data_IF_005802884171
#
_entry.id   IF_005802884171
#
_cell.length_a   1.000
_cell.length_b   1.000
_cell.length_c   1.000
_cell.angle_alpha   90.00
_cell.angle_beta   90.00
_cell.angle_gamma   90.00
#
_symmetry.space_group_name_H-M   'P 1'
#
loop_
_entity.id
_entity.type
_entity.pdbx_description
1 polymer ?
#
# COMPACT_ATOMS: atom_id res chain seq x y z
N UNK A 1 -55.68 -5.21 65.50
CA UNK A 1 -56.46 -4.14 64.78
C UNK A 1 -55.73 -4.13 63.11
N UNK A 2 -57.04 -4.00 62.38
CA UNK A 2 -56.75 -4.05 60.81
C UNK A 2 -55.73 -3.55 60.18
N UNK A 3 -55.43 -4.32 58.75
CA UNK A 3 -55.07 -3.89 57.21
C UNK A 3 -54.53 -5.28 56.95
N UNK A 4 -55.02 -5.63 55.33
CA UNK A 4 -55.58 -5.35 54.36
C UNK A 4 -54.32 -4.92 53.51
N UNK A 5 -53.77 -5.59 52.85
CA UNK A 5 -53.52 -5.19 51.29
C UNK A 5 -52.51 -6.06 50.48
N UNK A 6 -52.28 -6.62 49.41
CA UNK A 6 -52.85 -6.35 48.08
C UNK A 6 -52.11 -7.21 47.39
N UNK A 7 -52.60 -7.86 46.33
CA UNK A 7 -52.34 -8.81 45.24
C UNK A 7 -51.46 -8.10 44.46
N UNK A 8 -50.35 -8.34 43.44
CA UNK A 8 -49.83 -8.10 42.51
C UNK A 8 -48.71 -9.12 41.93
N UNK A 9 -49.39 -9.99 41.10
CA UNK A 9 -48.77 -10.82 40.61
C UNK A 9 -48.00 -10.16 39.40
N UNK A 10 -46.59 -10.13 39.64
CA UNK A 10 -45.82 -9.53 38.37
C UNK A 10 -45.45 -10.60 37.55
N UNK A 11 -46.38 -10.75 36.18
CA UNK A 11 -45.76 -11.40 35.13
C UNK A 11 -44.76 -10.93 34.39
N UNK A 12 -43.15 -11.17 34.66
CA UNK A 12 -42.35 -10.20 33.96
C UNK A 12 -42.27 -11.63 32.47
N UNK A 13 -42.64 -10.91 31.43
CA UNK A 13 -42.73 -11.75 30.35
C UNK A 13 -41.22 -10.88 29.60
N UNK A 14 -40.78 -12.02 29.66
CA UNK A 14 -39.12 -12.11 29.49
C UNK A 14 -39.20 -12.00 27.64
N UNK A 15 -39.17 -10.90 26.92
CA UNK A 15 -38.66 -10.57 25.94
C UNK A 15 -37.64 -11.16 25.22
N UNK A 16 -36.84 -12.09 25.04
CA UNK A 16 -35.92 -12.64 24.39
C UNK A 16 -35.58 -12.30 23.12
N UNK A 17 -34.69 -10.87 22.97
CA UNK A 17 -33.88 -10.06 21.87
C UNK A 17 -33.57 -11.26 21.40
N UNK A 18 -33.39 -12.10 20.52
CA UNK A 18 -32.75 -12.57 19.83
C UNK A 18 -31.84 -11.38 18.95
N UNK A 19 -30.93 -11.00 19.54
CA UNK A 19 -29.60 -10.77 19.21
C UNK A 19 -28.94 -11.71 17.97
N UNK A 20 -29.37 -11.94 16.28
CA UNK A 20 -28.37 -12.10 15.65
C UNK A 20 -27.35 -11.30 15.50
N UNK A 21 -25.96 -12.46 16.01
CA UNK A 21 -25.22 -11.96 15.81
C UNK A 21 -24.33 -11.40 14.31
N UNK A 22 -24.60 -10.46 13.68
CA UNK A 22 -24.53 -10.06 12.20
C UNK A 22 -22.95 -9.88 12.91
N UNK A 23 -22.39 -10.95 12.24
CA UNK A 23 -20.39 -10.52 12.06
C UNK A 23 -19.88 -9.81 11.35
N UNK A 24 -19.59 -8.67 11.87
CA UNK A 24 -18.87 -7.67 11.47
C UNK A 24 -17.53 -7.75 10.88
N UNK A 25 -17.40 -8.66 9.78
CA UNK A 25 -16.30 -8.70 8.95
C UNK A 25 -15.09 -7.08 8.90
N UNK A 26 -14.60 -6.84 9.39
CA UNK A 26 -13.72 -5.71 8.79
C UNK A 26 -12.62 -6.67 7.97
N UNK A 27 -13.36 -6.64 6.68
CA UNK A 27 -12.25 -7.72 5.53
C UNK A 27 -10.96 -6.54 5.46
N UNK A 28 -9.78 -6.82 5.16
CA UNK A 28 -8.85 -5.69 5.17
C UNK A 28 -7.97 -5.88 4.15
N UNK A 29 -8.45 -6.89 3.22
CA UNK A 29 -7.66 -7.60 2.19
C UNK A 29 -7.55 -5.58 1.17
N UNK A 30 -6.69 -5.82 1.00
CA UNK A 30 -5.81 -3.89 0.21
C UNK A 30 -5.68 -4.92 -0.98
N UNK A 31 -5.30 -6.03 -1.85
CA UNK A 31 -4.80 -6.32 -2.98
C UNK A 31 -4.45 -7.58 -3.03
N UNK A 32 -4.64 -8.09 -4.37
CA UNK A 32 -4.07 -9.49 -5.23
C UNK A 32 -3.19 -8.91 -6.28
N UNK A 33 -2.23 -9.73 -6.30
CA UNK A 33 -1.65 -9.98 -7.64
C UNK A 33 -2.02 -11.59 -8.09
N UNK A 34 -1.85 -12.09 -8.93
CA UNK A 34 -1.74 -13.17 -9.03
C UNK A 34 -1.00 -13.61 -10.34
N UNK A 35 -0.40 -14.71 -10.38
CA UNK A 35 0.20 -15.03 -11.64
C UNK A 35 0.27 -16.77 -11.81
N UNK A 36 0.63 -17.47 -12.66
CA UNK A 36 0.99 -18.83 -12.75
C UNK A 36 2.49 -18.93 -13.61
N UNK A 37 2.99 -19.54 -13.47
CA UNK A 37 4.38 -20.33 -14.05
C UNK A 37 4.14 -21.42 -14.71
N UNK A 38 4.50 -21.98 -15.71
CA UNK A 38 4.61 -22.87 -16.54
C UNK A 38 5.73 -23.90 -16.35
N UNK A 39 5.71 -25.36 -15.40
CA UNK A 39 6.69 -25.84 -14.85
C UNK A 39 7.22 -27.27 -16.32
N UNK A 40 6.47 -27.43 -17.15
CA UNK A 40 6.52 -28.04 -18.04
C UNK A 40 5.03 -28.95 -18.23
N UNK A 41 5.07 -29.15 -19.48
CA UNK A 41 3.91 -29.93 -19.60
C UNK A 41 2.85 -29.40 -19.86
N UNK A 42 1.84 -29.85 -19.09
CA UNK A 42 0.47 -29.07 -18.51
C UNK A 42 0.80 -29.08 -16.70
N UNK A 43 1.47 -28.87 -16.03
CA UNK A 43 1.80 -28.86 -14.61
C UNK A 43 2.30 -27.35 -14.33
N UNK A 44 1.21 -26.63 -13.89
CA UNK A 44 1.57 -24.94 -13.14
C UNK A 44 1.99 -24.53 -11.85
N UNK A 45 2.73 -23.98 -11.22
CA UNK A 45 2.95 -23.41 -10.23
C UNK A 45 2.16 -21.82 -10.11
N UNK A 46 1.28 -22.08 -9.33
CA UNK A 46 -0.06 -20.73 -9.06
C UNK A 46 0.72 -20.03 -7.71
N UNK A 47 0.82 -19.00 -8.03
CA UNK A 47 1.04 -17.68 -6.76
C UNK A 47 -0.04 -17.06 -6.85
N UNK A 48 0.23 -16.62 -5.60
CA UNK A 48 -0.99 -15.25 -5.27
C UNK A 48 -0.26 -14.42 -4.07
N UNK A 49 0.21 -13.30 -4.46
CA UNK A 49 -0.03 -12.27 -3.70
C UNK A 49 -0.83 -11.60 -3.33
N UNK A 50 -1.01 -11.69 -1.27
CA UNK A 50 -2.23 -10.69 -1.23
C UNK A 50 -1.63 -10.20 0.09
N UNK A 51 -2.03 -8.92 -0.28
CA UNK A 51 -2.10 -7.84 0.21
C UNK A 51 -2.95 -7.25 1.20
N UNK A 52 -2.86 -7.05 2.73
CA UNK A 52 -3.74 -6.47 3.28
C UNK A 52 -2.89 -5.48 4.78
N UNK A 53 -3.88 -4.45 5.04
CA UNK A 53 -3.70 -4.09 6.00
C UNK A 53 -3.69 -4.09 7.27
N UNK A 54 -2.43 -3.90 8.36
CA UNK A 54 -1.69 -4.20 9.45
C UNK A 54 -2.95 -3.78 10.60
N UNK A 55 -3.64 -2.93 10.56
CA UNK A 55 -4.35 -2.70 11.27
C UNK A 55 -6.09 -3.54 11.11
N UNK A 56 -5.93 -4.79 10.44
CA UNK A 56 -6.98 -5.30 9.96
C UNK A 56 -7.10 -7.04 10.88
N UNK A 57 -7.69 -7.44 10.03
CA UNK A 57 -8.03 -9.25 10.60
C UNK A 57 -6.47 -9.61 9.65
N UNK A 58 -6.21 -10.95 10.57
CA UNK A 58 -4.87 -11.52 9.99
C UNK A 58 -5.34 -12.12 8.74
N UNK A 59 -4.19 -12.36 7.53
CA UNK A 59 -4.12 -13.04 6.83
C UNK A 59 -5.14 -14.68 6.72
N UNK A 60 -5.46 -15.27 5.62
CA UNK A 60 -5.64 -16.72 5.66
C UNK A 60 -4.20 -17.28 5.79
N UNK A 61 -4.20 -18.41 6.69
CA UNK A 61 -3.18 -19.33 6.47
C UNK A 61 -2.62 -20.16 5.07
N UNK A 62 -4.04 -20.16 4.52
CA UNK A 62 -4.00 -20.89 3.27
C UNK A 62 -4.92 -20.32 2.70
N UNK A 63 -5.25 -20.24 1.23
CA UNK A 63 -6.29 -19.47 0.26
C UNK A 63 -6.22 -20.36 -0.98
N UNK A 64 -7.66 -20.81 -1.44
CA UNK A 64 -8.09 -21.71 -2.68
C UNK A 64 -8.57 -20.95 -3.82
N UNK A 65 -8.08 -21.31 -5.23
CA UNK A 65 -8.28 -21.02 -6.20
C UNK A 65 -8.92 -22.00 -6.86
N UNK A 66 -9.83 -21.70 -7.82
CA UNK A 66 -10.73 -22.05 -8.72
C UNK A 66 -10.61 -22.22 -9.95
N UNK A 67 -10.42 -23.58 -10.43
CA UNK A 67 -10.18 -23.93 -11.88
C UNK A 67 -11.32 -24.59 -12.59
N UNK A 68 -11.69 -23.83 -13.54
CA UNK A 68 -12.86 -24.09 -14.61
C UNK A 68 -12.43 -24.13 -16.25
N UNK A 69 -12.91 -24.53 -16.87
CA UNK A 69 -12.65 -24.45 -18.71
C UNK A 69 -13.89 -25.63 -18.92
N UNK A 70 -14.72 -25.15 -20.32
CA UNK A 70 -15.25 -25.94 -21.30
C UNK A 70 -14.85 -27.44 -21.65
N UNK A 71 -13.55 -27.59 -21.12
CA UNK A 71 -13.30 -28.72 -21.80
C UNK A 71 -13.31 -29.81 -20.54
N UNK A 72 -12.57 -29.31 -19.43
CA UNK A 72 -12.43 -30.22 -18.13
C UNK A 72 -12.92 -29.98 -16.62
N UNK A 73 -12.98 -31.10 -16.10
CA UNK A 73 -13.84 -30.97 -14.64
C UNK A 73 -13.48 -29.33 -14.31
N UNK A 74 -14.04 -28.69 -13.07
CA UNK A 74 -14.18 -28.02 -11.95
C UNK A 74 -13.23 -28.18 -10.97
N UNK A 75 -12.50 -27.66 -10.59
CA UNK A 75 -12.33 -28.37 -9.36
C UNK A 75 -11.44 -27.00 -8.36
N UNK A 76 -10.96 -26.84 -7.56
CA UNK A 76 -10.29 -26.00 -6.50
C UNK A 76 -8.54 -26.84 -5.88
N UNK A 77 -7.98 -25.64 -5.96
CA UNK A 77 -6.76 -26.37 -5.27
C UNK A 77 -6.55 -25.32 -4.19
N UNK A 78 -5.84 -26.00 -2.96
CA UNK A 78 -5.25 -24.98 -1.77
C UNK A 78 -3.88 -24.81 -2.24
N UNK A 79 -3.46 -23.36 -2.33
CA UNK A 79 -2.16 -22.59 -2.00
C UNK A 79 -1.79 -22.25 -0.51
N UNK A 80 -0.87 -22.65 0.02
CA UNK A 80 -0.04 -23.00 1.16
C UNK A 80 0.47 -21.28 0.97
N UNK A 81 0.84 -20.52 2.31
CA UNK A 81 1.83 -19.49 2.12
C UNK A 81 2.97 -20.10 2.25
N UNK A 82 3.79 -19.14 1.65
CA UNK A 82 5.42 -19.31 1.58
C UNK A 82 6.17 -18.40 2.11
N UNK A 83 6.83 -18.76 3.39
CA UNK A 83 7.43 -17.96 4.13
C UNK A 83 6.82 -16.94 5.04
N UNK A 84 7.51 -15.86 6.02
CA UNK A 84 6.55 -15.31 6.89
C UNK A 84 6.23 -14.04 5.65
N UNK A 85 4.84 -13.47 6.49
CA UNK A 85 4.62 -12.04 5.35
C UNK A 85 5.57 -10.78 5.06
N UNK A 86 5.76 -10.01 4.70
CA UNK A 86 6.74 -9.30 4.51
C UNK A 86 5.74 -7.69 4.77
N UNK A 87 6.50 -6.78 5.33
CA UNK A 87 6.13 -5.73 5.65
C UNK A 87 6.19 -4.89 4.97
N UNK A 88 5.06 -4.27 4.00
CA UNK A 88 5.40 -3.01 2.41
C UNK A 88 4.82 -1.78 4.09
N UNK A 89 5.10 -0.94 4.24
CA UNK A 89 5.20 0.25 4.76
C UNK A 89 5.71 1.29 3.29
N UNK A 90 4.97 2.75 3.98
CA UNK A 90 5.04 3.75 2.42
C UNK A 90 6.63 3.97 2.48
N UNK A 91 7.11 3.66 1.13
CA UNK A 91 8.51 3.49 0.97
C UNK A 91 9.64 2.51 1.62
N UNK A 92 9.73 1.91 2.25
CA UNK A 92 10.24 1.51 3.36
C UNK A 92 10.13 -0.44 3.74
N UNK A 93 10.43 -1.14 3.84
CA UNK A 93 10.57 -2.16 4.27
C UNK A 93 11.18 -1.98 6.12
N UNK A 94 9.64 -2.50 6.78
CA UNK A 94 10.33 -2.40 8.62
C UNK A 94 10.13 -0.96 9.30
N UNK A 95 8.88 -0.35 8.88
CA UNK A 95 8.64 1.23 9.41
C UNK A 95 8.14 0.54 11.08
N UNK A 96 9.12 0.87 12.37
CA UNK A 96 8.51 0.73 13.50
C UNK A 96 7.66 1.50 14.03
N UNK A 97 6.93 2.32 13.24
CA UNK A 97 5.80 3.27 13.72
C UNK A 97 4.71 2.57 12.99
N UNK A 98 4.77 1.81 12.01
CA UNK A 98 3.54 1.36 11.28
C UNK A 98 2.38 0.95 12.20
N UNK A 99 1.17 0.18 11.69
CA UNK A 99 0.38 -0.48 12.16
C UNK A 99 0.30 -2.01 12.65
N UNK A 100 1.65 -2.55 11.45
CA UNK A 100 2.09 -3.75 11.79
C UNK A 100 3.21 -3.75 12.99
N UNK A 101 3.55 -2.71 13.25
CA UNK A 101 4.32 -2.77 14.68
C UNK A 101 3.81 -2.25 15.70
N UNK A 102 2.34 -1.82 15.45
CA UNK A 102 1.68 -1.17 16.85
C UNK A 102 1.43 0.48 17.27
N UNK A 103 2.11 1.01 16.16
CA UNK A 103 2.25 2.31 15.66
C UNK A 103 1.02 3.01 15.06
N UNK A 104 1.25 4.18 14.23
CA UNK A 104 0.05 4.89 13.90
C UNK A 104 -0.12 4.94 12.39
N UNK A 105 1.59 5.21 11.85
CA UNK A 105 1.57 4.67 10.53
C UNK A 105 1.27 3.32 9.98
N UNK A 106 0.35 4.20 8.42
CA UNK A 106 -0.41 3.05 7.70
C UNK A 106 0.47 2.01 7.36
N UNK A 107 0.51 0.81 7.61
CA UNK A 107 1.25 -0.10 6.92
C UNK A 107 0.79 -1.84 6.67
N UNK A 108 1.09 -2.10 5.45
CA UNK A 108 0.81 -3.32 4.91
C UNK A 108 1.63 -4.33 4.65
N UNK A 109 0.98 -5.68 5.21
CA UNK A 109 1.72 -6.91 4.89
C UNK A 109 1.39 -7.78 3.64
N UNK A 110 2.55 -8.31 2.75
CA UNK A 110 2.47 -8.84 2.01
C UNK A 110 2.78 -10.31 2.40
N UNK A 111 1.62 -11.15 1.54
CA UNK A 111 1.81 -12.78 1.92
C UNK A 111 1.68 -13.93 0.62
N UNK A 112 2.36 -14.22 0.69
CA UNK A 112 2.91 -15.03 -0.81
C UNK A 112 2.57 -17.24 -0.24
N UNK A 113 1.40 -17.33 -1.52
CA UNK A 113 0.93 -18.16 -1.16
C UNK A 113 1.04 -19.08 -2.33
N UNK A 114 1.56 -20.39 -2.60
CA UNK A 114 1.58 -21.17 -3.90
C UNK A 114 1.24 -22.02 -3.86
N UNK A 115 1.08 -23.64 -5.22
CA UNK A 115 0.73 -24.39 -4.98
C UNK A 115 0.41 -25.15 -6.61
N UNK A 116 1.28 -26.52 -6.50
CA UNK A 116 1.70 -26.52 -8.43
C UNK A 116 0.42 -27.75 -8.33
N UNK A 117 -0.22 -27.48 -9.39
CA UNK A 117 -1.32 -28.08 -10.27
C UNK A 117 -1.07 -28.74 -12.05
N UNK A 118 -1.44 -30.10 -12.12
CA UNK A 118 -1.31 -30.51 -13.55
C UNK A 118 -2.94 -29.95 -13.78
N UNK A 119 -2.64 -29.42 -15.19
CA UNK A 119 -4.17 -29.45 -15.61
C UNK A 119 -4.37 -30.80 -16.68
N UNK A 120 -5.46 -31.66 -16.72
CA UNK A 120 -5.96 -32.61 -16.94
C UNK A 120 -5.93 -32.41 -18.53
N UNK A 121 -5.93 -31.40 -19.18
CA UNK A 121 -6.41 -31.32 -20.79
C UNK A 121 -5.87 -30.39 -20.95
N UNK A 122 -5.53 -29.75 -22.44
CA UNK A 122 -5.00 -28.81 -23.12
C UNK A 122 -6.47 -27.61 -23.64
N UNK A 123 -7.06 -26.77 -23.21
CA UNK A 123 -8.45 -26.23 -23.41
C UNK A 123 -7.99 -24.69 -23.89
N UNK A 124 -9.28 -24.22 -24.58
CA UNK A 124 -9.40 -23.14 -25.11
C UNK A 124 -9.08 -21.95 -23.81
N UNK A 125 -9.96 -22.21 -22.85
CA UNK A 125 -10.61 -21.21 -22.04
C UNK A 125 -10.18 -21.13 -20.51
N UNK A 126 -9.15 -22.17 -19.98
CA UNK A 126 -9.00 -22.38 -18.62
C UNK A 126 -8.95 -20.55 -18.11
N UNK A 127 -10.01 -20.71 -16.73
CA UNK A 127 -9.87 -19.51 -15.88
C UNK A 127 -9.53 -20.01 -14.34
N UNK A 128 -8.98 -19.53 -13.61
CA UNK A 128 -8.22 -19.52 -12.48
C UNK A 128 -8.53 -18.09 -11.78
N UNK A 129 -9.58 -18.55 -10.49
CA UNK A 129 -10.19 -17.28 -10.01
C UNK A 129 -10.01 -17.59 -8.35
N UNK A 130 -9.57 -16.11 -7.80
CA UNK A 130 -9.89 -16.31 -6.72
C UNK A 130 -10.53 -14.97 -6.05
N UNK A 131 -11.45 -15.33 -4.95
CA UNK A 131 -12.00 -14.85 -4.16
C UNK A 131 -11.97 -14.88 -2.75
N UNK A 132 -12.69 -13.18 -2.33
CA UNK A 132 -12.44 -13.56 -0.81
C UNK A 132 -13.07 -12.43 -0.60
N UNK A 133 -13.88 -12.80 0.37
CA UNK A 133 -14.95 -11.68 1.22
C UNK A 133 -14.38 -10.85 2.14
N UNK A 134 -14.51 -9.19 2.60
CA UNK A 134 -15.00 -8.98 1.76
C UNK A 134 -14.34 -7.70 1.80
N UNK A 135 -14.97 -6.72 0.63
CA UNK A 135 -13.89 -5.11 0.50
C UNK A 135 -13.86 -4.36 2.07
N UNK A 136 -13.34 -3.70 2.39
CA UNK A 136 -13.51 -2.64 3.30
C UNK A 136 -14.56 -1.26 3.14
N UNK A 137 -15.55 -0.74 3.75
CA UNK A 137 -16.38 0.65 3.83
C UNK A 137 -15.95 1.01 3.21
N UNK A 138 -14.41 1.64 3.45
CA UNK A 138 -13.92 2.77 3.26
C UNK A 138 -13.57 3.27 1.99
N UNK A 139 -13.57 2.17 1.30
CA UNK A 139 -13.79 2.43 -0.44
C UNK A 139 -14.77 3.30 -0.60
N UNK A 140 -14.25 4.68 -1.50
CA UNK A 140 -15.51 5.45 -2.04
C UNK A 140 -15.18 5.75 -3.56
N UNK A 141 -14.74 4.95 -4.30
CA UNK A 141 -14.98 4.52 -5.71
C UNK A 141 -16.43 3.22 -6.28
N UNK A 142 -16.03 2.37 -5.40
CA UNK A 142 -17.24 1.53 -5.70
C UNK A 142 -18.99 1.80 -4.78
N UNK A 143 -19.69 1.20 -5.60
CA UNK A 143 -20.98 1.27 -4.40
C UNK A 143 -21.10 -0.23 -3.37
N UNK A 144 -21.57 0.57 -2.36
CA UNK A 144 -21.55 -0.61 -1.18
C UNK A 144 -20.50 -1.94 -0.93
N UNK A 145 -19.25 -1.21 -0.84
CA UNK A 145 -17.81 -2.02 -0.86
C UNK A 145 -18.05 -3.13 0.20
N UNK A 146 -18.83 -2.89 1.00
CA UNK A 146 -18.64 -3.74 2.22
C UNK A 146 -19.57 -5.32 2.32
N UNK A 147 -20.40 -5.27 1.13
CA UNK A 147 -20.90 -6.22 0.69
C UNK A 147 -20.42 -7.06 -0.90
N UNK A 148 -19.26 -6.31 -1.36
CA UNK A 148 -18.42 -6.94 -2.57
C UNK A 148 -17.43 -8.05 -1.80
N UNK A 149 -17.14 -9.06 -2.90
CA UNK A 149 -15.53 -9.39 -2.25
C UNK A 149 -14.80 -9.01 -3.22
N UNK A 150 -13.49 -9.27 -2.73
CA UNK A 150 -12.43 -9.19 -3.67
C UNK A 150 -12.40 -10.76 -4.33
N UNK A 151 -12.34 -10.18 -5.67
CA UNK A 151 -11.94 -11.34 -6.84
C UNK A 151 -11.11 -10.83 -8.07
N UNK A 152 -10.46 -11.96 -8.49
CA UNK A 152 -9.10 -11.76 -9.02
C UNK A 152 -9.20 -12.71 -10.18
N UNK A 153 -9.04 -13.12 -11.49
CA UNK A 153 -8.69 -14.10 -12.44
C UNK A 153 -7.81 -13.87 -13.23
N UNK A 154 -6.99 -15.34 -13.80
CA UNK A 154 -6.43 -15.29 -15.04
C UNK A 154 -6.75 -16.03 -15.72
N UNK A 155 -6.36 -16.42 -17.08
CA UNK A 155 -7.12 -17.11 -18.24
C UNK A 155 -6.15 -17.72 -18.96
N UNK A 156 -6.03 -19.05 -19.45
CA UNK A 156 -4.87 -19.57 -20.23
C UNK A 156 -5.44 -20.43 -21.76
N UNK A 157 -5.37 -20.29 -22.36
CA UNK A 157 -5.37 -20.90 -23.77
C UNK A 157 -4.01 -22.11 -24.02
N UNK A 158 -4.06 -23.23 -23.88
CA UNK A 158 -2.85 -24.12 -23.97
C UNK A 158 -3.57 -25.07 -25.12
N UNK A 159 -4.73 -24.64 -25.92
CA UNK A 159 -4.75 -25.83 -26.94
C UNK A 159 -3.78 -26.59 -28.25
N UNK A 160 -2.64 -24.96 -28.29
CA UNK A 160 -1.19 -25.71 -29.20
C UNK A 160 -0.39 -26.14 -28.14
N UNK A 161 -0.41 -26.49 -27.17
CA UNK A 161 0.20 -27.86 -26.28
C UNK A 161 1.67 -26.71 -25.79
N UNK A 162 1.42 -25.48 -26.08
CA UNK A 162 3.01 -24.99 -25.56
C UNK A 162 2.72 -24.34 -24.34
N UNK A 163 3.82 -25.14 -23.41
CA UNK A 163 3.86 -24.40 -21.93
C UNK A 163 4.14 -22.95 -22.25
N UNK A 164 3.57 -22.15 -21.22
CA UNK A 164 2.77 -20.84 -21.01
C UNK A 164 2.95 -20.33 -19.61
N UNK A 165 3.78 -19.47 -19.23
CA UNK A 165 3.13 -18.79 -17.88
C UNK A 165 3.02 -17.44 -18.20
N UNK A 166 2.20 -17.04 -16.95
CA UNK A 166 1.35 -15.80 -17.14
C UNK A 166 2.52 -14.46 -17.60
N UNK A 167 2.15 -13.62 -18.15
CA UNK A 167 3.03 -11.76 -17.17
C UNK A 167 2.92 -11.63 -15.78
N UNK A 168 4.15 -11.44 -15.14
CA UNK A 168 4.44 -11.23 -13.76
C UNK A 168 4.17 -9.82 -13.23
N UNK A 169 3.80 -9.22 -12.72
CA UNK A 169 3.95 -8.04 -12.22
C UNK A 169 5.20 -7.66 -11.57
N UNK A 170 6.37 -7.27 -11.66
CA UNK A 170 7.41 -6.91 -11.14
C UNK A 170 7.57 -5.82 -9.99
N UNK A 171 6.65 -5.05 -10.02
CA UNK A 171 6.72 -3.80 -8.79
C UNK A 171 5.54 -4.45 -8.17
N UNK A 172 5.78 -3.92 -6.77
CA UNK A 172 5.19 -4.24 -5.68
C UNK A 172 4.25 -2.39 -5.46
N UNK A 173 3.05 -3.33 -5.56
CA UNK A 173 1.87 -1.76 -5.05
C UNK A 173 2.12 -1.05 -4.57
N UNK A 174 1.89 0.20 -4.80
CA UNK A 174 1.99 1.43 -4.17
C UNK A 174 0.76 2.01 -3.21
N UNK A 175 0.31 1.29 -2.27
CA UNK A 175 -1.03 1.77 -1.47
C UNK A 175 -1.59 2.75 -0.90
N UNK A 176 -0.34 3.79 -0.53
CA UNK A 176 -0.57 5.12 0.09
C UNK A 176 -0.31 6.53 -1.00
N UNK A 177 -0.98 6.77 -1.76
CA UNK A 177 -0.40 8.80 -2.06
C UNK A 177 -0.95 9.51 -1.20
N UNK A 178 -0.30 10.44 -1.74
CA UNK A 178 -0.92 11.92 -1.23
C UNK A 178 -1.38 13.44 -1.65
N UNK A 179 -2.65 13.50 -1.45
CA UNK A 179 -3.51 14.43 -1.90
C UNK A 179 -2.65 15.48 -2.32
N UNK A 180 -2.82 16.23 -4.03
CA UNK A 180 -2.38 17.12 -4.74
C UNK A 180 -0.59 16.97 -4.87
N UNK A 181 -0.12 16.11 -4.94
CA UNK A 181 1.21 15.36 -4.82
C UNK A 181 1.03 14.57 -6.63
N UNK A 182 1.76 15.22 -7.62
CA UNK A 182 1.90 14.49 -8.67
C UNK A 182 2.57 13.09 -8.70
N UNK A 183 1.84 11.92 -8.45
CA UNK A 183 2.44 10.71 -8.93
C UNK A 183 2.26 9.71 -10.08
N UNK A 184 3.30 9.07 -10.53
CA UNK A 184 3.81 8.39 -11.05
C UNK A 184 4.33 6.47 -11.12
N UNK A 185 3.47 5.82 -11.29
CA UNK A 185 4.35 4.37 -11.20
C UNK A 185 3.88 3.68 -12.16
N UNK A 186 4.29 2.64 -12.36
CA UNK A 186 4.52 1.70 -13.79
C UNK A 186 3.92 0.37 -12.66
N UNK A 187 2.66 -0.21 -13.82
CA UNK A 187 2.27 -1.43 -13.04
C UNK A 187 3.48 -2.64 -13.75
N UNK A 188 4.07 -2.40 -14.61
CA UNK A 188 5.54 -3.42 -15.49
C UNK A 188 4.61 -4.72 -14.67
N UNK A 189 4.68 -5.17 -15.77
CA UNK A 189 4.35 -6.97 -16.08
C UNK A 189 5.74 -7.20 -17.38
N UNK A 190 6.11 -8.01 -16.38
CA UNK A 190 6.86 -8.94 -17.90
C UNK A 190 6.23 -10.48 -17.83
N UNK A 191 6.34 -11.06 -19.43
CA UNK A 191 6.24 -11.79 -19.81
C UNK A 191 8.14 -12.64 -20.10
N UNK A 192 8.04 -14.51 -19.15
CA UNK A 192 8.91 -14.86 -19.32
C UNK A 192 8.76 -15.93 -20.74
N UNK A 193 8.01 -15.77 -21.46
CA UNK A 193 8.08 -16.42 -23.13
C UNK A 193 8.03 -15.24 -23.99
N UNK A 194 8.02 -14.25 -23.92
CA UNK A 194 8.53 -13.42 -24.99
C UNK A 194 7.20 -13.18 -25.88
N UNK A 195 6.14 -13.24 -25.40
CA UNK A 195 4.83 -12.69 -25.62
C UNK A 195 4.61 -11.44 -25.61
N UNK A 196 4.05 -10.42 -26.49
CA UNK A 196 3.61 -9.25 -26.33
C UNK A 196 2.24 -9.27 -25.07
N UNK A 197 2.26 -8.13 -24.73
CA UNK A 197 1.72 -7.60 -23.60
C UNK A 197 0.91 -6.32 -23.24
N UNK A 198 -0.38 -6.29 -23.24
CA UNK A 198 -1.22 -5.28 -23.51
C UNK A 198 -1.88 -4.84 -21.59
N UNK A 199 -2.05 -3.62 -21.47
CA UNK A 199 -2.64 -3.41 -20.37
C UNK A 199 -3.53 -2.21 -20.58
N UNK A 200 -4.75 -2.88 -19.57
CA UNK A 200 -5.77 -2.01 -19.48
C UNK A 200 -6.32 -1.89 -17.84
N UNK A 201 -7.07 -0.54 -17.91
CA UNK A 201 -7.87 -0.28 -16.47
C UNK A 201 -9.29 -0.78 -16.77
N UNK A 202 -9.65 -1.79 -15.73
CA UNK A 202 -10.44 -2.72 -15.95
C UNK A 202 -11.74 -2.47 -14.92
N UNK A 203 -13.03 -2.98 -14.81
CA UNK A 203 -13.77 -3.46 -13.36
C UNK A 203 -13.26 -3.90 -12.39
N UNK A 204 -13.25 -3.66 -11.24
CA UNK A 204 -13.28 -5.04 -10.31
C UNK A 204 -14.09 -5.91 -10.05
N UNK A 205 -14.36 -6.79 -10.01
CA UNK A 205 -14.72 -7.53 -10.08
C UNK A 205 -15.67 -8.50 -8.44
N UNK A 206 -16.23 -8.54 -8.54
CA UNK A 206 -16.81 -9.27 -7.44
C UNK A 206 -17.35 -10.64 -7.12
N UNK A 207 -17.86 -11.69 -6.63
CA UNK A 207 -17.63 -13.19 -6.36
C UNK A 207 -18.79 -13.73 -7.27
N UNK A 208 -18.27 -14.30 -8.07
CA UNK A 208 -18.74 -15.05 -9.55
C UNK A 208 -18.37 -14.24 -11.03
N UNK A 209 -17.48 -13.04 -10.71
CA UNK A 209 -16.92 -12.75 -11.64
C UNK A 209 -18.00 -11.58 -12.37
N UNK A 210 -18.30 -11.32 -11.68
CA UNK A 210 -19.32 -10.35 -11.81
C UNK A 210 -18.67 -8.44 -11.77
N UNK A 211 -18.74 -7.39 -12.11
CA UNK A 211 -18.74 -6.32 -12.30
C UNK A 211 -19.02 -5.79 -11.13
N UNK A 212 -18.35 -5.17 -10.70
CA UNK A 212 -18.88 -3.95 -9.58
C UNK A 212 -19.37 -2.52 -9.78
N UNK A 213 -20.56 -2.15 -9.49
CA UNK A 213 -20.64 -0.85 -10.37
C UNK A 213 -19.74 0.05 -9.02
N UNK A 214 -19.48 0.93 -9.99
CA UNK A 214 -18.89 2.42 -9.42
C UNK A 214 -19.78 3.59 -8.89
N UNK A 215 -19.29 4.09 -7.76
CA UNK A 215 -20.00 5.68 -7.02
C UNK A 215 -20.32 6.56 -8.39
N UNK A 216 -21.22 7.28 -8.08
CA UNK A 216 -21.06 8.51 -9.46
C UNK A 216 -19.85 9.52 -9.68
N UNK A 217 -18.83 9.76 -10.76
CA UNK A 217 -17.72 10.42 -11.16
C UNK A 217 -16.70 9.43 -11.06
N UNK A 218 -16.84 7.58 -10.72
CA UNK A 218 -15.76 6.73 -11.06
C UNK A 218 -15.98 6.59 -12.20
N UNK A 219 -15.27 5.60 -12.73
CA UNK A 219 -15.09 4.78 -14.01
C UNK A 219 -13.83 4.03 -14.23
N UNK A 220 -13.61 2.61 -14.78
CA UNK A 220 -12.98 1.85 -14.66
C UNK A 220 -11.44 2.81 -15.53
N UNK A 221 -11.84 3.51 -16.75
CA UNK A 221 -10.88 4.55 -17.29
C UNK A 221 -10.79 6.11 -16.34
N UNK A 222 -11.21 6.33 -15.27
CA UNK A 222 -11.08 7.00 -13.96
C UNK A 222 -11.58 6.57 -12.73
N UNK A 223 -10.57 5.66 -12.49
CA UNK A 223 -11.32 4.38 -10.86
C UNK A 223 -10.80 6.28 -9.54
N UNK A 224 -9.71 6.96 -10.35
CA UNK A 224 -9.25 7.66 -8.88
C UNK A 224 -9.83 9.21 -9.60
N UNK A 225 -10.43 10.27 -8.25
CA UNK A 225 -10.58 11.83 -8.88
C UNK A 225 -8.96 12.01 -8.60
N UNK A 226 -9.06 13.32 -9.58
CA UNK A 226 -7.80 14.08 -9.89
C UNK A 226 -7.91 15.38 -10.45
N UNK A 227 -6.48 15.95 -9.91
CA UNK A 227 -7.10 17.28 -10.33
C UNK A 227 -7.20 17.63 -12.00
N UNK A 228 -6.57 16.96 -12.80
CA UNK A 228 -6.22 17.08 -14.06
C UNK A 228 -8.12 16.53 -14.56
N UNK A 229 -9.27 15.81 -13.75
CA UNK A 229 -9.89 14.82 -14.14
C UNK A 229 -9.35 13.96 -14.95
N UNK A 230 -8.77 13.23 -15.40
CA UNK A 230 -8.02 12.78 -16.33
C UNK A 230 -7.05 11.75 -15.19
N UNK A 231 -6.52 9.67 -15.71
CA UNK A 231 -5.51 9.89 -15.39
C UNK A 231 -4.96 9.11 -16.66
N UNK A 232 -3.51 9.70 -16.56
CA UNK A 232 -3.00 9.41 -17.56
C UNK A 232 -2.19 7.85 -17.90
N UNK A 233 -2.58 7.00 -18.52
CA UNK A 233 -2.44 5.52 -18.35
C UNK A 233 -1.84 5.22 -19.90
N UNK A 234 -0.44 4.48 -19.66
CA UNK A 234 0.20 4.01 -21.12
C UNK A 234 -0.25 2.24 -21.10
N UNK A 235 -1.46 2.34 -22.12
CA UNK A 235 -1.11 1.00 -22.12
C UNK A 235 -0.20 -0.40 -22.75
N UNK A 236 0.84 0.32 -23.06
CA UNK A 236 1.73 -0.67 -23.92
C UNK A 236 3.10 -0.64 -22.70
N UNK A 237 3.34 0.56 -21.69
CA UNK A 237 3.99 0.31 -20.57
C UNK A 237 3.57 -0.29 -19.43
N UNK A 238 2.08 0.14 -18.76
CA UNK A 238 1.63 -0.04 -17.51
C UNK A 238 2.16 1.26 -16.70
N UNK A 239 2.78 2.28 -16.93
CA UNK A 239 2.89 3.48 -16.91
C UNK A 239 1.19 4.55 -16.61
N UNK A 240 1.27 4.54 -15.32
CA UNK A 240 0.14 4.96 -14.80
C UNK A 240 1.05 7.01 -13.85
N UNK A 241 0.08 7.65 -14.11
CA UNK A 241 0.60 9.08 -14.06
C UNK A 241 -0.74 9.93 -13.81
N UNK A 242 -1.09 10.56 -12.27
CA UNK A 242 -2.08 11.34 -11.99
C UNK A 242 -1.85 12.64 -11.10
N UNK A 243 -2.45 13.30 -10.73
CA UNK A 243 -2.25 13.78 -9.47
C UNK A 243 -3.72 14.05 -8.55
N UNK A 244 -3.39 13.29 -7.52
CA UNK A 244 -4.85 12.89 -6.75
C UNK A 244 -5.72 14.21 -6.62
N UNK A 245 -6.94 14.35 -5.95
CA UNK A 245 -7.49 15.83 -6.03
C UNK A 245 -8.22 15.02 -4.79
N UNK A 246 -8.62 15.69 -3.00
CA UNK A 246 -8.98 15.24 -2.05
C UNK A 246 -8.90 13.75 -2.00
N UNK A 247 -8.99 13.51 -0.24
CA UNK A 247 -8.59 12.13 0.47
C UNK A 247 -9.75 11.06 -0.40
N UNK A 248 -9.51 9.97 -0.36
CA UNK A 248 -10.47 9.27 -1.59
C UNK A 248 -9.59 7.57 -1.37
N UNK A 249 -10.31 6.55 -1.39
CA UNK A 249 -9.63 5.04 -0.74
C UNK A 249 -10.45 4.59 -2.05
N UNK A 250 -9.68 3.91 -3.22
CA UNK A 250 -10.05 3.67 -4.32
C UNK A 250 -9.62 2.16 -4.85
N UNK A 251 -10.44 1.49 -5.24
CA UNK A 251 -10.29 0.31 -5.84
C UNK A 251 -9.50 0.49 -7.50
N UNK A 252 -7.90 0.02 -7.83
CA UNK A 252 -7.45 0.39 -8.96
C UNK A 252 -7.91 -1.06 -9.75
N UNK A 253 -8.28 -1.30 -10.87
CA UNK A 253 -7.95 -2.97 -11.45
C UNK A 253 -6.88 -2.86 -12.74
N UNK A 254 -6.02 -3.92 -12.69
CA UNK A 254 -5.29 -3.96 -14.41
C UNK A 254 -5.76 -5.07 -14.64
N UNK A 255 -5.85 -5.32 -15.94
CA UNK A 255 -5.75 -6.32 -16.89
C UNK A 255 -4.80 -6.49 -17.96
N UNK A 256 -3.71 -7.46 -17.84
CA UNK A 256 -3.29 -7.41 -18.96
C UNK A 256 -3.64 -8.95 -19.70
N UNK A 257 -3.13 -8.96 -20.65
CA UNK A 257 -3.54 -9.11 -21.90
C UNK A 257 -2.33 -9.82 -22.45
N UNK A 258 -1.93 -11.06 -22.64
CA UNK A 258 -1.21 -11.91 -22.99
C UNK A 258 -1.19 -11.97 -24.95
N UNK A 259 -0.12 -11.87 -25.47
CA UNK A 259 -0.75 -12.58 -27.31
C UNK A 259 0.47 -13.22 -27.81
N UNK A 260 0.58 -14.29 -28.14
CA UNK A 260 1.71 -14.80 -28.82
C UNK A 260 1.08 -14.68 -30.96
N UNK A 261 2.00 -14.25 -31.22
CA UNK A 261 1.86 -14.16 -32.89
C UNK A 261 0.58 -13.22 -32.37
N UNK A 262 -0.05 -12.63 -32.13
CA UNK A 262 -0.75 -12.02 -32.51
C UNK A 262 -1.97 -12.57 -32.04
N UNK A 263 -2.86 -13.66 -31.15
CA UNK A 263 -3.52 -14.07 -30.93
C UNK A 263 -3.27 -14.30 -29.37
N UNK A 264 -4.46 -13.81 -28.45
CA UNK A 264 -4.77 -13.85 -27.13
C UNK A 264 -4.87 -15.20 -26.33
N UNK A 265 -3.81 -15.13 -25.60
CA UNK A 265 -3.54 -16.93 -24.73
C UNK A 265 -3.79 -16.48 -23.59
N UNK A 266 -3.49 -15.60 -22.37
CA UNK A 266 -3.64 -15.63 -21.50
C UNK A 266 -4.01 -14.35 -20.52
N UNK A 267 -4.54 -13.96 -19.63
CA UNK A 267 -4.88 -12.51 -19.08
C UNK A 267 -4.34 -13.07 -17.55
N UNK A 268 -4.31 -11.96 -17.33
CA UNK A 268 -3.87 -11.70 -15.75
C UNK A 268 -4.00 -9.96 -15.26
N UNK A 269 -4.77 -10.64 -13.80
CA UNK A 269 -5.32 -9.08 -12.89
C UNK A 269 -4.54 -8.42 -11.76
N UNK A 270 -4.50 -7.58 -11.57
CA UNK A 270 -4.05 -7.14 -10.16
C UNK A 270 -5.36 -5.64 -10.00
N UNK A 271 -5.50 -6.42 -8.10
CA UNK A 271 -6.89 -5.20 -8.25
C UNK A 271 -6.06 -5.23 -6.57
N UNK A 272 -5.83 -3.79 -6.58
CA UNK A 272 -5.37 -2.77 -5.27
C UNK A 272 -6.27 -1.67 -5.10
N UNK A 273 -6.31 -1.56 -3.66
CA UNK A 273 -6.74 -0.73 -3.07
C UNK A 273 -5.21 0.54 -3.06
N UNK A 274 -5.71 1.87 -3.84
CA UNK A 274 -4.83 3.15 -3.59
C UNK A 274 -5.60 3.93 -2.60
N UNK A 275 -4.74 4.03 -1.36
CA UNK A 275 -5.40 5.32 -0.49
C UNK A 275 -4.99 6.64 -0.48
N UNK A 276 -5.20 7.30 -0.89
CA UNK A 276 -5.09 8.80 -1.06
C UNK A 276 -5.18 9.45 0.43
N UNK A 277 -4.17 10.03 0.70
CA UNK A 277 -4.24 10.87 2.33
C UNK A 277 -3.87 12.38 2.35
N UNK A 278 -4.28 12.82 3.21
CA UNK A 278 -3.79 14.44 3.56
C UNK A 278 -2.47 14.42 4.14
N UNK A 279 -1.37 13.99 2.83
CA UNK A 279 -0.14 13.97 3.88
C UNK A 279 -0.22 15.36 3.91
N UNK A 280 -0.50 16.05 5.03
CA UNK A 280 0.64 17.62 5.51
C UNK A 280 1.28 17.92 4.70
N UNK A 281 1.93 18.74 4.32
CA UNK A 281 3.06 19.18 3.61
C UNK A 281 3.97 20.02 4.88
N UNK A 282 3.42 19.87 5.93
CA UNK A 282 4.25 20.26 6.92
C UNK A 282 5.54 19.20 7.07
N UNK A 283 6.93 19.91 7.20
CA UNK A 283 8.08 19.02 7.36
C UNK A 283 7.74 17.98 8.59
N UNK A 284 8.43 17.20 8.54
CA UNK A 284 8.42 16.07 9.28
C UNK A 284 8.45 16.91 10.74
N UNK A 285 7.16 16.72 11.60
CA UNK A 285 7.65 17.09 13.38
C UNK A 285 9.29 17.27 13.43
N UNK A 286 9.57 18.34 13.69
CA UNK A 286 11.13 18.72 14.34
C UNK A 286 11.24 19.25 15.48
N UNK A 287 11.69 18.69 16.44
CA UNK A 287 11.86 19.58 17.83
C UNK A 287 13.33 19.74 17.89
N UNK A 288 13.60 21.02 18.33
CA UNK A 288 15.27 21.02 18.88
C UNK A 288 15.15 21.49 20.18
N UNK A 289 16.30 20.92 20.60
CA UNK A 289 17.08 20.60 22.41
C UNK A 289 18.07 20.86 22.29
N UNK A 290 18.46 21.47 23.47
CA UNK A 290 19.82 21.88 23.59
C UNK A 290 20.53 21.40 25.18
N UNK A 291 21.59 20.03 24.83
CA UNK A 291 21.81 19.70 25.94
C UNK A 291 22.90 20.88 26.57
N UNK A 292 22.46 20.75 28.20
CA UNK A 292 23.43 22.05 29.15
C UNK A 292 25.09 21.93 28.73
N UNK A 293 25.38 22.76 28.68
CA UNK A 293 26.40 23.13 28.43
C UNK A 293 27.19 22.38 27.23
N UNK A 294 26.49 21.79 26.19
CA UNK A 294 26.71 21.09 24.52
C UNK A 294 27.42 22.09 23.84
N UNK A 295 27.99 21.94 23.04
CA UNK A 295 28.39 22.83 21.90
C UNK A 295 27.42 22.23 20.75
N UNK A 296 26.89 21.15 20.58
CA UNK A 296 25.66 21.12 19.97
C UNK A 296 23.87 21.07 19.98
N UNK A 297 23.44 20.95 18.77
CA UNK A 297 21.64 21.32 18.98
C UNK A 297 21.55 19.90 18.82
N UNK A 298 20.28 19.44 19.14
CA UNK A 298 19.77 18.19 18.95
C UNK A 298 18.79 18.50 18.11
N UNK A 299 18.36 18.17 16.86
CA UNK A 299 17.22 18.35 16.07
C UNK A 299 16.83 16.59 16.38
N UNK A 300 15.62 16.29 16.62
CA UNK A 300 14.76 15.32 16.87
C UNK A 300 13.66 15.58 15.71
N UNK A 301 13.55 14.25 14.69
CA UNK A 301 12.81 13.83 13.52
C UNK A 301 11.86 12.92 14.13
N UNK A 302 10.23 13.18 13.49
CA UNK A 302 9.29 12.33 13.93
C UNK A 302 9.41 11.61 12.79
N UNK A 303 9.63 12.00 11.79
CA UNK A 303 10.04 11.03 10.42
C UNK A 303 11.36 10.88 9.82
N UNK A 304 11.89 9.58 9.75
CA UNK A 304 13.41 9.29 9.97
C UNK A 304 13.95 10.06 8.66
N UNK A 305 15.14 9.97 8.23
CA UNK A 305 15.61 11.32 7.26
C UNK A 305 16.30 9.70 6.46
N UNK A 306 17.42 10.30 5.49
CA UNK A 306 18.15 9.57 5.16
C UNK A 306 19.33 9.55 5.52
N UNK A 307 20.13 9.08 6.19
CA UNK A 307 21.72 9.51 6.46
C UNK A 307 22.80 10.22 5.26
N UNK A 308 22.67 9.36 4.57
CA UNK A 308 22.71 10.35 3.05
C UNK A 308 22.43 11.25 2.42
N UNK A 309 21.37 12.29 3.17
CA UNK A 309 20.91 13.84 2.96
C UNK A 309 21.13 14.69 3.94
N UNK A 310 21.91 13.72 4.62
CA UNK A 310 22.98 15.07 5.76
C UNK A 310 24.46 15.53 5.16
N UNK A 311 24.86 16.96 5.00
CA UNK A 311 25.83 17.08 4.69
C UNK A 311 26.69 17.39 5.93
N UNK A 312 27.58 16.59 5.95
CA UNK A 312 28.37 15.75 7.20
C UNK A 312 29.10 17.33 7.58
N UNK A 313 29.49 18.53 6.51
CA UNK A 313 30.02 19.85 7.26
C UNK A 313 28.99 20.34 7.65
N UNK A 314 27.72 20.11 7.91
CA UNK A 314 26.20 21.11 8.30
C UNK A 314 25.94 22.00 7.47
N UNK A 315 26.45 22.16 6.49
CA UNK A 315 25.54 23.15 5.57
C UNK A 315 23.97 22.88 4.94
N UNK A 316 23.22 21.92 5.42
CA UNK A 316 22.16 22.04 5.45
C UNK A 316 21.47 22.97 6.57
N UNK A 317 22.48 23.50 7.53
CA UNK A 317 22.06 23.87 8.68
C UNK A 317 22.43 25.33 8.98
N UNK A 318 21.75 27.09 8.99
CA UNK A 318 22.28 27.93 9.57
C UNK A 318 21.69 28.03 11.18
N UNK A 319 22.12 28.70 11.77
CA UNK A 319 21.31 28.96 13.23
C UNK A 319 21.99 30.50 13.35
N UNK A 320 20.79 31.11 13.68
CA UNK A 320 20.59 32.48 14.23
C UNK A 320 20.32 33.07 15.74
N UNK A 321 20.64 34.21 16.09
CA UNK A 321 20.39 33.87 17.61
C UNK A 321 21.55 34.60 18.48
N UNK A 322 21.60 35.72 19.56
CA UNK A 322 21.96 36.42 20.42
C UNK A 322 23.85 35.42 20.57
N UNK A 323 24.86 35.70 20.39
CA UNK A 323 25.89 35.42 20.59
C UNK A 323 26.65 34.97 19.24
N UNK A 324 25.95 35.46 18.34
CA UNK A 324 26.71 34.85 16.95
C UNK A 324 27.03 35.98 16.18
N UNK A 325 28.24 35.71 15.16
CA UNK A 325 27.55 34.97 14.30
C UNK A 325 27.94 33.89 14.56
N UNK A 326 27.39 32.37 14.25
CA UNK A 326 27.40 30.86 14.59
C UNK A 326 27.98 30.09 13.09
N UNK A 327 28.84 29.29 13.57
CA UNK A 327 29.21 28.65 12.19
C UNK A 327 28.92 27.22 12.80
N UNK A 328 28.18 26.10 12.07
CA UNK A 328 27.97 24.62 11.84
C UNK A 328 29.12 24.09 12.00
N UNK A 329 29.66 23.83 12.49
CA UNK A 329 31.50 22.81 12.05
C UNK A 329 31.07 21.49 11.68
N UNK A 330 29.84 20.81 11.89
CA UNK A 330 29.55 19.39 11.57
C UNK A 330 28.36 19.35 11.96
N UNK A 331 27.66 18.19 11.32
CA UNK A 331 26.22 17.88 11.54
C UNK A 331 26.41 16.20 11.75
N UNK A 332 25.43 15.34 11.53
CA UNK A 332 26.08 13.90 12.46
C UNK A 332 24.56 13.25 12.72
N UNK A 333 23.75 12.27 12.00
CA UNK A 333 22.79 11.47 12.29
C UNK A 333 22.89 10.39 13.25
N UNK A 334 22.36 10.55 14.40
CA UNK A 334 22.59 9.24 15.82
C UNK A 334 22.42 7.95 15.41
N UNK A 335 23.20 6.66 15.37
CA UNK A 335 22.91 5.52 15.07
C UNK A 335 22.50 5.07 13.33
N UNK A 336 22.94 6.31 12.81
CA UNK A 336 23.20 6.05 11.10
C UNK A 336 23.63 4.95 10.69
N UNK A 337 22.11 4.17 10.07
CA UNK A 337 22.51 3.19 9.46
C UNK A 337 22.22 3.24 7.74
N UNK A 338 21.00 3.34 7.27
CA UNK A 338 20.29 3.86 6.17
C UNK A 338 19.38 5.20 6.65
N UNK A 339 18.70 5.26 7.85
CA UNK A 339 18.14 6.42 8.09
C UNK A 339 17.93 7.06 9.71
N UNK A 340 18.16 7.82 10.07
CA UNK A 340 17.97 8.62 11.21
C UNK A 340 16.72 9.63 12.08
N UNK A 341 16.53 9.63 13.01
CA UNK A 341 14.93 10.51 13.73
C UNK A 341 16.17 11.04 14.57
N UNK A 342 17.29 10.96 14.92
CA UNK A 342 17.91 12.59 15.68
C UNK A 342 19.33 12.95 14.90
N UNK A 343 19.96 14.52 14.73
CA UNK A 343 20.92 14.45 13.99
C UNK A 343 21.48 15.51 15.33
N UNK A 344 22.56 15.49 15.63
CA UNK A 344 23.47 16.41 16.18
C UNK A 344 24.72 17.66 15.28
N UNK A 345 24.02 18.47 15.57
CA UNK A 345 24.25 19.85 14.74
C UNK A 345 25.76 20.30 15.51
N UNK A 346 27.10 20.67 15.45
CA UNK A 346 27.51 21.29 16.54
C UNK A 346 27.70 22.17 15.49
N UNK A 347 27.81 23.44 16.84
CA UNK A 347 27.84 24.91 16.69
C UNK A 347 29.50 25.34 17.20
N UNK A 348 29.67 26.89 16.71
CA UNK A 348 30.86 27.42 17.24
C UNK A 348 30.39 29.00 17.05
N UNK A 349 30.46 29.86 18.02
CA UNK A 349 30.72 29.69 19.40
C UNK A 349 29.19 28.97 19.85
N UNK A 350 29.71 28.17 21.46
CA UNK A 350 28.40 27.63 21.93
C UNK A 350 27.49 28.60 22.28
N UNK A 351 26.33 27.92 22.34
CA UNK A 351 25.03 28.83 22.54
C UNK A 351 24.80 29.24 24.09
N UNK A 352 24.26 30.16 24.35
CA UNK A 352 23.94 30.80 25.40
C UNK A 352 22.78 30.34 25.62
N UNK A 353 22.76 29.31 27.12
CA UNK A 353 21.30 29.29 27.88
C UNK A 353 20.50 30.30 27.97
N UNK A 354 18.81 29.96 27.58
CA UNK A 354 18.05 31.02 27.97
C UNK A 354 17.61 32.08 26.62
N UNK A 355 17.97 31.74 25.42
CA UNK A 355 17.80 32.68 24.91
C UNK A 355 16.84 32.03 23.62
N UNK A 356 16.39 32.79 22.85
CA UNK A 356 15.91 32.32 21.43
C UNK A 356 16.86 32.16 20.38
N UNK A 357 17.09 31.17 20.08
CA UNK A 357 17.40 30.76 18.29
C UNK A 357 16.65 30.64 17.28
N UNK A 358 17.01 30.99 16.14
CA UNK A 358 16.15 30.23 14.74
C UNK A 358 17.14 29.16 14.52
N UNK A 359 17.17 28.13 14.29
CA UNK A 359 17.20 27.25 12.57
C UNK A 359 17.08 27.15 11.49
N UNK A 360 17.82 26.96 10.76
CA UNK A 360 16.81 26.85 9.09
C UNK A 360 17.61 25.93 8.74
N UNK A 361 16.87 25.21 8.07
CA UNK A 361 17.07 24.06 7.20
C UNK A 361 17.21 24.59 5.85
N UNK A 362 18.33 24.38 5.00
CA UNK A 362 17.87 24.90 3.57
C UNK A 362 18.99 23.55 2.93
N UNK A 363 19.89 23.94 1.27
CA UNK A 363 20.08 23.73 0.72
C UNK A 363 21.50 23.37 0.62
N UNK A 364 21.65 22.45 1.15
CA UNK A 364 23.63 21.91 1.74
C UNK A 364 24.07 22.01 0.82
N UNK A 365 25.89 22.09 0.73
CA UNK A 365 26.63 21.43 -0.33
C UNK A 365 26.47 20.12 -1.02
N UNK A 366 25.88 18.89 -0.81
CA UNK A 366 25.53 17.99 -1.59
C UNK A 366 24.52 18.30 -2.30
N UNK A 367 23.75 19.38 -2.15
CA UNK A 367 22.50 19.67 -2.85
C UNK A 367 21.74 18.73 -2.49
N UNK A 368 21.13 18.87 -1.40
CA UNK A 368 19.55 18.58 -1.06
C UNK A 368 19.12 19.20 0.00
N UNK A 369 18.21 19.00 0.55
CA UNK A 369 18.06 19.73 2.31
C UNK A 369 17.95 18.03 2.70
N UNK A 370 17.36 17.97 3.53
CA UNK A 370 16.97 16.55 4.72
C UNK A 370 16.32 15.82 3.64
N UNK A 371 16.29 14.70 3.60
CA UNK A 371 14.99 13.50 2.42
C UNK A 371 14.91 13.11 3.85
N UNK A 372 13.69 12.14 3.55
CA UNK A 372 12.85 11.22 3.78
C UNK A 372 12.88 9.90 3.31
N UNK A 373 13.16 8.82 3.65
CA UNK A 373 13.28 7.57 2.45
C UNK A 373 12.40 7.61 1.61
N UNK A 374 10.92 8.06 1.76
CA UNK A 374 10.01 8.02 0.76
C UNK A 374 10.91 9.29 -0.77
N UNK A 375 11.79 9.89 -0.39
CA UNK A 375 12.75 10.98 -1.53
C UNK A 375 11.89 12.31 -1.30
N UNK A 376 11.18 12.65 -0.25
CA UNK A 376 10.30 14.00 0.08
C UNK A 376 11.28 14.80 0.90
N UNK A 377 11.84 15.52 0.46
CA UNK A 377 12.91 16.90 0.97
C UNK A 377 12.07 17.65 2.09
N UNK A 378 12.51 18.07 2.89
CA UNK A 378 12.56 19.09 3.88
C UNK A 378 12.20 20.30 2.64
N UNK A 379 11.13 21.18 3.17
CA UNK A 379 10.88 22.66 1.92
C UNK A 379 12.24 23.56 2.51
N UNK A 380 12.65 24.02 1.56
CA UNK A 380 14.31 25.11 1.62
C UNK A 380 13.54 26.82 1.38
N UNK A 381 13.36 27.26 2.11
CA UNK A 381 13.90 27.27 3.79
C UNK A 381 12.52 26.19 4.30
N UNK A 382 13.53 26.22 5.79
CA UNK A 382 12.23 25.67 6.83
C UNK A 382 12.90 25.86 7.76
N UNK A 383 12.27 27.06 9.20
CA UNK A 383 12.88 27.82 10.36
C UNK A 383 12.19 27.40 11.20
N UNK A 384 12.63 26.86 12.22
CA UNK A 384 12.71 26.09 13.57
C UNK A 384 12.97 27.44 14.84
N UNK A 385 12.30 28.04 15.87
CA UNK A 385 12.52 28.98 16.87
C UNK A 385 12.16 27.85 18.16
N UNK A 386 13.66 28.14 18.64
CA UNK A 386 13.83 26.84 20.17
C UNK A 386 14.14 27.81 20.90
#
# INVERSE_FOLDING_TARGET
MKKILCRYFFFISSFVFFISSNNVYSSHSMGVDFYYTCMGGNTYEFTLAFYRDCAGVSAPGSINIFISSSCASNTSISLAQQGPPVELTNFCIGNPNSTCNGGSDPGVEQYIYSATYTLPANCPDWTFSFTECCRNALITNLQNPDNEDMYIEATLNNVTGACNSSPQFTELPVPFLCDGQAFCYNHGATDADGDSIVYSLTNPLTGGGSNISHTSGYSSPYPIITNSGSVNFDPNTGQMCFTPNGVQVCVVTILVEEYRNGVLIGTTMRDLQVIVMDCTNDPPPVLVSVPCGASYITLDILDPILCSSIASDGSDFILTGPGGPFTITSAVGQNCGTSTSQIFIYVSPNIIMNSNYTLTITIGSDGNTLINPCGQEIPDPTTLSF
#
